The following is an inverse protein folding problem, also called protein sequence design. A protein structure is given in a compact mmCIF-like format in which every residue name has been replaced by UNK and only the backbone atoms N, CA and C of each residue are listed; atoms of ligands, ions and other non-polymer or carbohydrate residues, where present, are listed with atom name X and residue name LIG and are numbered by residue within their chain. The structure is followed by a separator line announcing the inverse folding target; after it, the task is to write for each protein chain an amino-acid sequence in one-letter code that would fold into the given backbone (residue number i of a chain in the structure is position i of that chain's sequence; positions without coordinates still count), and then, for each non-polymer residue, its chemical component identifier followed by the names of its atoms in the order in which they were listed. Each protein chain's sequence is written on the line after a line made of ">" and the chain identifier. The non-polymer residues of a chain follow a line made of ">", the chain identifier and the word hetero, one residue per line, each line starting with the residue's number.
data_IF_115655459703
#
_entry.id   IF_115655459703
#
_cell.length_a   1.000
_cell.length_b   1.000
_cell.length_c   1.000
_cell.angle_alpha   90.00
_cell.angle_beta   90.00
_cell.angle_gamma   90.00
#
_symmetry.space_group_name_H-M   'P 1'
#
loop_
_entity.id
_entity.type
_entity.pdbx_description
1 polymer ?
#
# COMPACT_ATOMS: atom_id res chain seq x y z
N UNK A 1 10.83 35.26 -15.61
CA UNK A 1 10.76 34.16 -15.30
C UNK A 1 11.40 33.31 -16.31
N UNK A 2 12.69 32.95 -15.93
CA UNK A 2 13.30 32.09 -17.30
C UNK A 2 12.77 30.77 -17.52
N UNK A 3 12.85 30.99 -18.58
CA UNK A 3 11.63 29.05 -19.55
C UNK A 3 12.14 27.87 -18.52
N UNK A 4 13.71 28.06 -17.88
CA UNK A 4 14.19 26.52 -16.98
C UNK A 4 13.16 26.78 -15.64
N UNK A 5 12.75 28.31 -15.15
CA UNK A 5 12.70 28.37 -13.76
C UNK A 5 10.69 28.02 -13.65
N UNK A 6 10.30 28.09 -15.15
CA UNK A 6 8.86 27.77 -15.27
C UNK A 6 8.46 26.57 -15.63
N UNK A 7 9.11 25.70 -16.53
CA UNK A 7 9.23 24.22 -16.45
C UNK A 7 9.41 23.77 -14.93
N UNK A 8 10.44 23.76 -14.56
CA UNK A 8 10.97 23.30 -13.20
C UNK A 8 9.53 23.29 -12.29
N UNK A 9 8.75 24.35 -12.48
CA UNK A 9 7.69 24.72 -11.46
C UNK A 9 6.51 24.04 -12.01
N UNK A 10 6.21 24.24 -12.61
CA UNK A 10 5.15 23.23 -13.62
C UNK A 10 5.26 21.96 -13.19
N UNK A 11 6.58 20.89 -13.17
CA UNK A 11 6.74 19.71 -12.94
C UNK A 11 6.88 19.49 -11.95
N UNK A 12 6.93 20.60 -10.96
CA UNK A 12 7.31 20.34 -9.68
C UNK A 12 5.29 20.17 -8.62
N UNK A 13 4.63 20.69 -9.63
CA UNK A 13 3.30 21.25 -8.92
C UNK A 13 2.52 19.83 -9.55
N UNK A 14 2.98 19.49 -10.67
CA UNK A 14 2.03 18.10 -11.28
C UNK A 14 2.61 16.80 -10.19
N UNK A 15 3.83 16.96 -9.94
CA UNK A 15 4.22 15.83 -9.19
C UNK A 15 3.83 15.70 -8.07
N UNK A 16 3.68 16.99 -7.43
CA UNK A 16 2.14 17.44 -5.86
C UNK A 16 1.04 16.83 -6.50
N UNK A 17 0.73 17.08 -7.22
CA UNK A 17 -0.88 16.80 -7.38
C UNK A 17 -0.80 15.30 -7.81
N UNK A 18 0.01 14.34 -8.17
CA UNK A 18 0.21 12.78 -8.09
C UNK A 18 0.06 12.26 -7.06
N UNK A 19 0.97 13.10 -6.50
CA UNK A 19 1.18 12.48 -5.26
C UNK A 19 0.44 12.75 -3.76
N UNK A 20 -0.57 13.70 -4.30
CA UNK A 20 -1.62 14.20 -3.60
C UNK A 20 -2.73 13.02 -3.33
N UNK A 21 -2.65 12.54 -4.72
CA UNK A 21 -3.65 10.97 -5.13
C UNK A 21 -3.37 9.79 -4.41
N UNK A 22 -2.18 10.08 -4.69
CA UNK A 22 -1.49 8.72 -4.19
C UNK A 22 -1.11 8.09 -2.49
N UNK A 23 -1.58 9.52 -1.67
CA UNK A 23 -2.07 8.77 -0.39
C UNK A 23 -3.04 8.57 0.24
N UNK A 24 -2.60 6.98 0.31
CA UNK A 24 -3.57 6.46 1.28
C UNK A 24 -3.24 6.54 2.92
N UNK A 25 -4.98 6.68 3.38
CA UNK A 25 -4.58 7.10 4.32
C UNK A 25 -4.26 5.25 5.01
N UNK A 26 -2.76 5.62 6.35
CA UNK A 26 -2.09 3.88 6.90
C UNK A 26 -3.97 4.01 7.91
N UNK A 27 -4.99 4.52 8.22
CA UNK A 27 -5.87 3.90 8.84
C UNK A 27 -7.01 2.79 8.16
N UNK A 28 -7.02 1.92 9.05
CA UNK A 28 -8.18 0.99 8.17
C UNK A 28 -9.36 1.88 8.08
N UNK A 29 -10.15 1.54 7.24
CA UNK A 29 -11.15 2.14 6.64
C UNK A 29 -12.83 1.70 7.26
N UNK A 30 -13.61 2.31 8.13
CA UNK A 30 -14.54 1.97 9.38
C UNK A 30 -15.48 1.27 7.93
N UNK A 31 -15.85 0.13 8.51
CA UNK A 31 -16.25 -0.98 7.76
C UNK A 31 -17.90 -1.11 8.78
N UNK A 32 -18.67 -1.64 8.60
CA UNK A 32 -19.94 -1.98 9.18
C UNK A 32 -19.61 -3.51 9.96
N UNK A 33 -20.70 -3.77 11.25
CA UNK A 33 -20.09 -5.29 11.69
C UNK A 33 -20.27 -6.35 10.74
N UNK A 34 -21.41 -6.10 9.83
CA UNK A 34 -21.70 -6.83 8.98
C UNK A 34 -20.29 -7.17 7.73
N UNK A 35 -19.98 -6.29 7.38
CA UNK A 35 -18.81 -6.51 6.23
C UNK A 35 -17.82 -6.98 7.15
N UNK A 36 -16.84 -6.75 8.72
CA UNK A 36 -16.19 -6.88 9.08
C UNK A 36 -16.43 -8.71 9.52
N UNK A 37 -17.70 -8.88 9.67
CA UNK A 37 -17.57 -10.47 9.82
C UNK A 37 -17.75 -11.32 8.32
N UNK A 38 -17.65 -10.34 7.57
CA UNK A 38 -17.52 -11.15 6.13
C UNK A 38 -16.14 -11.26 5.56
N UNK A 39 -15.35 -10.11 5.86
CA UNK A 39 -13.68 -10.10 5.88
C UNK A 39 -13.27 -10.98 6.47
N UNK A 40 -13.45 -10.99 8.02
CA UNK A 40 -12.89 -12.14 8.78
C UNK A 40 -12.81 -13.63 8.54
N UNK A 41 -14.10 -13.44 7.45
CA UNK A 41 -14.55 -15.01 7.51
C UNK A 41 -13.66 -15.37 6.09
N UNK A 42 -13.84 -14.48 4.82
CA UNK A 42 -12.72 -14.60 3.69
C UNK A 42 -11.31 -14.54 4.06
N UNK A 43 -10.37 -13.94 5.20
CA UNK A 43 -9.32 -13.78 5.60
C UNK A 43 -9.06 -15.30 6.51
N UNK A 44 -9.91 -16.02 6.92
CA UNK A 44 -10.19 -17.62 7.57
C UNK A 44 -9.80 -18.54 6.65
N UNK A 45 -10.60 -18.19 5.93
CA UNK A 45 -10.44 -19.17 4.19
C UNK A 45 -9.31 -18.85 3.84
N UNK A 46 -8.70 -17.72 3.29
CA UNK A 46 -7.65 -17.75 2.69
C UNK A 46 -6.25 -18.02 3.46
N UNK A 47 -6.41 -17.77 5.00
CA UNK A 47 -4.92 -18.13 5.79
C UNK A 47 -4.87 -19.91 5.88
N UNK A 48 -6.26 -20.48 5.85
CA UNK A 48 -6.11 -22.21 5.54
C UNK A 48 -5.73 -22.50 4.22
N UNK A 49 -5.56 -21.47 3.23
CA UNK A 49 -5.07 -22.16 2.06
C UNK A 49 -3.55 -21.59 2.16
N UNK A 50 -3.33 -20.76 3.06
CA UNK A 50 -1.93 -20.00 3.10
C UNK A 50 -0.69 -21.12 3.82
N UNK A 51 -1.33 -21.18 5.01
CA UNK A 51 -0.09 -22.27 5.61
C UNK A 51 0.45 -23.52 5.22
N UNK A 52 0.19 -24.03 3.82
CA UNK A 52 0.64 -25.25 3.35
C UNK A 52 2.38 -24.80 2.55
N UNK A 53 2.52 -23.81 1.79
CA UNK A 53 3.08 -23.08 0.99
C UNK A 53 4.33 -22.23 1.81
N UNK A 54 5.37 -22.35 2.67
CA UNK A 54 6.17 -21.48 2.81
C UNK A 54 7.60 -22.16 3.75
N UNK A 55 7.73 -23.39 4.32
CA UNK A 55 8.86 -24.01 4.71
C UNK A 55 10.02 -24.03 3.51
N UNK A 56 10.70 -23.14 3.21
CA UNK A 56 12.35 -23.04 3.10
C UNK A 56 12.49 -22.01 2.38
N UNK A 57 13.48 -21.12 2.98
CA UNK A 57 15.10 -21.32 2.44
C UNK A 57 15.97 -20.34 3.37
N UNK A 58 17.10 -20.43 3.49
CA UNK A 58 18.12 -20.09 4.84
C UNK A 58 18.97 -18.93 4.00
N UNK A 59 19.12 -18.27 5.20
CA UNK A 59 20.44 -17.34 4.49
C UNK A 59 20.99 -16.36 5.39
N UNK A 60 21.18 -16.80 6.65
CA UNK A 60 23.00 -16.02 7.48
C UNK A 60 23.33 -14.54 6.78
N UNK A 61 23.78 -13.90 7.31
CA UNK A 61 24.29 -12.75 7.17
C UNK A 61 24.72 -11.62 8.05
N UNK A 62 25.47 -12.05 9.20
CA UNK A 62 25.89 -10.61 10.44
C UNK A 62 26.84 -9.76 9.05
N UNK A 63 26.72 -8.85 9.14
CA UNK A 63 27.54 -7.65 8.94
C UNK A 63 27.39 -6.56 10.16
#
# INVERSE_FOLDING_TARGET
>A
MNRKKKINQILKAKQKQHNAKLHKSNKPRYISKAERANMEAEEQQNQSSTSSEGTVDLGVNQD
#
